data_IF_861984461977
#
_entry.id   IF_861984461977
#
_cell.length_a   1.000
_cell.length_b   1.000
_cell.length_c   1.000
_cell.angle_alpha   90.00
_cell.angle_beta   90.00
_cell.angle_gamma   90.00
#
_symmetry.space_group_name_H-M   'P 1'
#
loop_
_entity.id
_entity.type
_entity.pdbx_description
1 polymer ?
#
# COMPACT_ATOMS: atom_id res chain seq x y z
N UNK A 1 -19.10 -5.97 -13.38
CA UNK A 1 -18.17 -4.56 -12.97
C UNK A 1 -18.79 -3.04 -12.75
N UNK A 2 -18.03 -2.87 -11.65
CA UNK A 2 -17.78 -1.03 -11.07
C UNK A 2 -16.30 -0.84 -11.09
N UNK A 3 -16.03 0.46 -11.72
CA UNK A 3 -14.85 1.22 -11.72
C UNK A 3 -15.63 2.21 -11.17
N UNK A 4 -14.31 2.71 -10.10
CA UNK A 4 -14.42 3.86 -9.14
C UNK A 4 -13.11 4.31 -9.06
N UNK A 5 -12.76 5.79 -9.75
CA UNK A 5 -11.34 6.59 -9.30
C UNK A 5 -11.72 7.25 -8.12
N UNK A 6 -11.05 6.26 -6.95
CA UNK A 6 -10.58 7.45 -5.89
C UNK A 6 -9.92 8.55 -5.31
N UNK A 7 -8.74 8.70 -6.37
CA UNK A 7 -8.19 9.45 -6.77
C UNK A 7 -7.15 9.59 -7.72
N UNK A 8 -6.07 10.14 -8.09
CA UNK A 8 -5.65 10.43 -9.32
C UNK A 8 -6.17 10.80 -10.59
N UNK A 9 -7.22 11.37 -10.75
CA UNK A 9 -7.70 11.99 -11.62
C UNK A 9 -7.37 13.54 -11.69
N UNK A 10 -6.99 13.93 -12.94
CA UNK A 10 -6.78 15.03 -13.57
C UNK A 10 -5.23 15.97 -12.79
N UNK A 11 -4.28 14.46 -12.26
CA UNK A 11 -3.38 14.96 -11.61
C UNK A 11 -2.12 14.06 -12.44
N UNK A 12 -0.99 14.43 -11.83
CA UNK A 12 0.09 13.22 -12.08
C UNK A 12 0.30 12.55 -10.69
N UNK A 13 -0.01 10.78 -10.99
CA UNK A 13 0.44 10.48 -9.57
C UNK A 13 -0.92 10.54 -8.62
N UNK A 14 -0.80 9.37 -8.07
CA UNK A 14 -1.49 8.80 -6.60
C UNK A 14 -2.87 8.43 -7.26
N UNK A 15 -2.75 7.45 -8.38
CA UNK A 15 -3.28 6.30 -8.96
C UNK A 15 -4.11 5.31 -7.66
N UNK A 16 -5.56 5.77 -7.36
CA UNK A 16 -6.23 4.49 -6.60
C UNK A 16 -7.63 4.12 -7.58
N UNK A 17 -7.55 2.96 -8.00
CA UNK A 17 -8.33 2.64 -8.98
C UNK A 17 -8.82 1.56 -8.57
N UNK A 18 -10.30 1.43 -8.28
CA UNK A 18 -11.25 0.25 -7.37
C UNK A 18 -12.13 -0.47 -8.73
N UNK A 19 -11.72 -1.83 -8.72
CA UNK A 19 -12.90 -2.47 -9.47
C UNK A 19 -13.65 -3.41 -8.22
N UNK A 20 -14.78 -3.30 -9.09
CA UNK A 20 -15.39 -3.93 -7.75
C UNK A 20 -16.78 -4.93 -8.88
N UNK A 21 -16.54 -6.46 -8.60
CA UNK A 21 -17.35 -6.88 -9.08
C UNK A 21 -18.13 -8.13 -8.07
N UNK A 22 -19.26 -8.34 -8.00
CA UNK A 22 -20.04 -9.07 -7.21
C UNK A 22 -19.48 -8.97 -5.76
N UNK A 23 -18.71 -9.73 -4.92
CA UNK A 23 -18.32 -9.28 -3.70
C UNK A 23 -17.08 -9.45 -3.35
N UNK A 24 -15.74 -9.08 -4.83
CA UNK A 24 -14.46 -8.80 -4.79
C UNK A 24 -14.72 -7.43 -5.25
N UNK A 25 -13.43 -6.83 -4.48
CA UNK A 25 -12.92 -5.45 -5.07
C UNK A 25 -12.03 -5.36 -4.67
N UNK A 26 -11.07 -5.27 -6.16
CA UNK A 26 -9.54 -5.15 -5.97
C UNK A 26 -8.81 -3.58 -6.75
N UNK A 27 -7.88 -3.15 -5.98
CA UNK A 27 -7.42 -2.11 -6.20
C UNK A 27 -6.41 -2.46 -7.26
N UNK A 28 -6.68 -1.37 -8.44
CA UNK A 28 -5.38 -1.12 -9.69
C UNK A 28 -4.44 0.05 -8.68
N UNK A 29 -3.11 -0.06 -8.17
CA UNK A 29 -2.57 0.76 -7.39
C UNK A 29 -3.30 1.56 -6.13
N UNK A 30 -2.39 1.93 -5.21
CA UNK A 30 -2.67 2.53 -4.03
C UNK A 30 -1.98 3.82 -3.57
N UNK A 31 -1.27 4.65 -4.41
CA UNK A 31 -0.02 5.79 -4.64
C UNK A 31 -0.50 6.88 -3.96
N UNK A 32 0.38 7.95 -3.71
CA UNK A 32 0.76 8.73 -3.26
C UNK A 32 0.84 9.89 -4.12
N UNK A 33 -0.47 10.83 -3.81
CA UNK A 33 -1.03 11.91 -4.73
C UNK A 33 0.38 13.10 -4.17
N UNK A 34 1.40 13.23 -5.14
CA UNK A 34 2.50 14.29 -4.62
C UNK A 34 1.74 15.55 -4.90
N UNK A 35 1.30 16.04 -5.65
CA UNK A 35 0.20 17.84 -5.90
C UNK A 35 -0.45 17.39 -4.65
N UNK A 36 -1.02 16.98 -3.95
CA UNK A 36 -2.40 16.95 -2.46
C UNK A 36 -0.92 17.10 -1.53
N UNK A 37 -0.18 16.14 -1.26
CA UNK A 37 0.92 15.98 -0.33
C UNK A 37 1.67 17.33 -0.32
N UNK A 38 1.90 18.06 -1.60
CA UNK A 38 3.13 19.26 -1.55
C UNK A 38 2.00 20.72 -1.10
N UNK A 39 0.98 20.48 -1.10
CA UNK A 39 0.03 21.26 -0.52
C UNK A 39 0.00 21.82 0.63
N UNK A 40 0.40 20.52 1.52
CA UNK A 40 0.11 20.63 2.58
C UNK A 40 1.46 20.34 3.77
N UNK A 41 2.25 19.65 2.83
CA UNK A 41 3.60 19.23 3.31
C UNK A 41 4.89 19.50 2.46
N UNK A 42 5.35 20.69 2.51
CA UNK A 42 6.20 21.09 1.88
C UNK A 42 7.57 21.47 2.73
N UNK A 43 9.05 21.31 2.39
CA UNK A 43 10.18 21.28 2.57
C UNK A 43 10.08 20.66 4.30
N UNK A 44 9.97 21.08 5.34
CA UNK A 44 10.34 20.85 6.62
C UNK A 44 8.98 20.32 7.19
N UNK A 45 7.89 20.78 6.47
CA UNK A 45 6.16 20.19 7.03
C UNK A 45 6.16 19.06 6.61
N UNK A 46 5.96 17.96 7.79
CA UNK A 46 5.33 16.65 7.70
C UNK A 46 4.33 16.28 8.16
N UNK A 47 3.37 15.06 8.34
CA UNK A 47 2.50 14.80 9.05
C UNK A 47 3.03 13.87 10.00
N UNK A 48 2.15 14.24 11.03
CA UNK A 48 2.30 14.09 12.40
C UNK A 48 2.17 12.73 12.10
N UNK A 49 2.87 11.82 12.15
CA UNK A 49 3.24 10.11 11.56
C UNK A 49 2.81 9.51 13.33
N UNK A 50 3.04 9.94 14.69
CA UNK A 50 2.31 9.37 15.68
C UNK A 50 0.59 9.85 15.50
N UNK A 51 -0.11 10.52 14.73
CA UNK A 51 -1.29 10.56 14.96
C UNK A 51 -1.65 9.30 13.29
N UNK A 52 -0.65 8.50 13.02
CA UNK A 52 -1.41 7.32 11.76
C UNK A 52 -2.28 8.19 11.06
N UNK A 53 -3.74 7.82 10.43
CA UNK A 53 -3.76 8.28 9.34
C UNK A 53 -4.70 10.03 9.44
N UNK A 54 -4.87 10.30 10.16
CA UNK A 54 -5.75 11.33 11.17
C UNK A 54 -5.10 12.47 9.85
N UNK A 55 -3.96 13.08 10.06
CA UNK A 55 -3.97 14.21 8.98
C UNK A 55 -4.10 14.18 7.70
N UNK A 56 -3.89 13.05 7.62
CA UNK A 56 -3.87 12.24 5.69
C UNK A 56 -5.72 12.37 5.51
N UNK A 57 -6.28 11.81 6.41
CA UNK A 57 -8.22 11.70 6.96
C UNK A 57 -8.63 13.08 6.55
N UNK A 58 -8.05 14.22 7.33
CA UNK A 58 -8.61 15.61 7.59
C UNK A 58 -8.50 16.06 6.11
N UNK A 59 -7.14 16.34 5.98
CA UNK A 59 -6.66 17.23 4.96
C UNK A 59 -7.12 16.64 3.30
N UNK A 60 -7.73 15.47 3.71
CA UNK A 60 -8.23 14.40 1.79
C UNK A 60 -7.31 13.81 1.30
N UNK A 61 -5.77 13.95 1.89
CA UNK A 61 -4.91 12.89 1.53
C UNK A 61 -4.34 11.66 0.83
N UNK A 62 -6.15 11.01 1.08
CA UNK A 62 -6.64 9.55 1.36
C UNK A 62 -8.25 9.37 0.95
N UNK A 63 -8.52 8.89 0.50
CA UNK A 63 -10.22 8.10 0.52
C UNK A 63 -10.48 8.12 1.77
N UNK A 64 -11.66 8.87 2.18
CA UNK A 64 -12.33 8.49 3.12
C UNK A 64 -13.41 7.73 3.15
N UNK A 65 -12.60 6.39 3.28
CA UNK A 65 -13.22 5.01 3.36
C UNK A 65 -12.48 4.36 4.07
N UNK A 66 -13.86 3.38 4.85
CA UNK A 66 -13.29 1.92 5.95
C UNK A 66 -12.47 0.93 5.41
N UNK A 67 -11.11 1.32 4.71
CA UNK A 67 -10.23 0.47 4.56
C UNK A 67 -8.82 -0.06 4.83
N UNK A 68 -8.59 1.22 5.95
CA UNK A 68 -7.57 0.89 6.46
C UNK A 68 -7.16 0.33 7.63
N UNK A 69 -5.51 0.10 7.65
CA UNK A 69 -5.44 -0.70 9.16
C UNK A 69 -6.10 -0.10 10.33
N UNK A 70 -6.60 -0.89 11.27
CA UNK A 70 -7.22 -0.36 12.66
C UNK A 70 -6.01 0.21 13.55
N UNK A 71 -4.85 -0.35 13.12
CA UNK A 71 -3.79 0.13 13.85
C UNK A 71 -3.34 1.38 14.36
N UNK A 72 -3.78 2.33 12.56
CA UNK A 72 -3.25 3.59 12.17
C UNK A 72 -4.86 4.54 12.43
N UNK A 73 -5.63 3.87 12.94
CA UNK A 73 -6.55 4.66 13.28
C UNK A 73 -6.69 5.32 14.73
N UNK A 74 -6.15 6.40 15.15
CA UNK A 74 -6.41 7.29 16.76
C UNK A 74 -7.85 7.05 16.90
N UNK A 75 -7.82 7.07 18.47
CA UNK A 75 -9.31 7.02 18.96
C UNK A 75 -10.59 8.30 18.76
N UNK A 76 -10.13 9.41 18.29
CA UNK A 76 -10.34 10.43 18.08
C UNK A 76 -11.18 10.52 16.63
N UNK A 77 -10.58 9.53 15.71
CA UNK A 77 -11.04 9.40 14.43
C UNK A 77 -12.07 8.39 14.82
N UNK A 78 -12.13 7.01 15.09
CA UNK A 78 -12.42 5.88 15.34
C UNK A 78 -13.97 5.68 14.86
N UNK A 79 -14.82 7.00 15.23
CA UNK A 79 -16.18 6.99 14.71
C UNK A 79 -16.41 7.52 13.85
N UNK A 80 -15.35 8.70 13.29
CA UNK A 80 -15.57 9.10 11.51
C UNK A 80 -15.48 8.31 10.59
N UNK A 81 -14.58 7.29 10.71
CA UNK A 81 -13.99 6.17 10.04
C UNK A 81 -14.98 4.82 10.01
N UNK A 82 -15.73 4.78 11.16
CA UNK A 82 -16.49 3.69 11.78
C UNK A 82 -17.83 3.55 10.87
N UNK A 83 -18.64 4.78 10.90
CA UNK A 83 -19.87 5.34 10.30
C UNK A 83 -19.60 5.25 8.96
N UNK A 84 -18.47 4.85 8.12
CA UNK A 84 -18.58 4.42 6.94
C UNK A 84 -18.66 3.32 6.89
N UNK A 85 -19.12 2.47 5.59
CA UNK A 85 -19.28 1.10 5.54
C UNK A 85 -18.74 0.72 5.18
N UNK A 86 -17.77 -0.34 5.86
CA UNK A 86 -16.53 -1.53 5.54
C UNK A 86 -16.66 -2.21 4.26
N UNK A 87 -15.68 -0.95 3.56
CA UNK A 87 -15.84 -2.43 2.35
C UNK A 87 -14.05 -3.21 2.16
N UNK A 88 -15.02 -4.61 1.55
CA UNK A 88 -13.90 -5.49 1.56
C UNK A 88 -12.91 -5.50 0.46
N UNK A 89 -11.70 -5.28 0.64
CA UNK A 89 -10.80 -5.14 -0.85
C UNK A 89 -9.85 -6.31 -0.47
N UNK A 90 -9.65 -7.16 -1.80
CA UNK A 90 -8.85 -8.71 -1.44
C UNK A 90 -8.26 -8.80 -2.26
N UNK A 91 -7.69 -7.42 -2.79
CA UNK A 91 -6.40 -7.43 -3.22
C UNK A 91 -6.06 -5.77 -3.45
N UNK A 92 -4.51 -5.39 -3.56
CA UNK A 92 -3.95 -4.38 -4.65
C UNK A 92 -2.94 -5.23 -5.90
N UNK A 93 -3.28 -4.37 -6.82
CA UNK A 93 -2.67 -5.08 -8.01
C UNK A 93 -1.54 -3.66 -8.13
N UNK A 94 -0.01 -3.86 -8.58
CA UNK A 94 0.42 -2.75 -8.18
C UNK A 94 1.09 -3.17 -9.98
N UNK A 95 0.95 -1.97 -10.38
CA UNK A 95 1.31 -1.39 -11.70
C UNK A 95 2.87 -1.34 -12.02
N UNK A 96 3.73 -0.94 -11.24
CA UNK A 96 5.13 -0.72 -10.63
C UNK A 96 5.25 0.11 -9.60
N UNK A 97 6.87 0.40 -9.58
CA UNK A 97 7.65 0.48 -7.57
C UNK A 97 7.76 2.15 -7.59
N UNK A 98 7.16 3.01 -8.41
CA UNK A 98 7.08 4.40 -8.16
C UNK A 98 6.17 5.13 -6.97
N UNK A 99 6.24 5.72 -5.97
CA UNK A 99 5.79 6.45 -4.91
C UNK A 99 4.34 6.68 -5.13
N UNK A 100 4.38 7.31 -6.28
CA UNK A 100 2.79 7.99 -7.14
C UNK A 100 1.65 6.56 -7.43
N UNK A 101 2.61 5.12 -7.24
CA UNK A 101 1.00 3.80 -7.09
C UNK A 101 1.98 3.02 -6.04
N UNK A 102 2.77 2.94 -5.33
CA UNK A 102 2.86 2.01 -3.83
C UNK A 102 2.41 3.19 -2.66
N UNK A 103 2.61 4.38 -2.70
CA UNK A 103 3.38 5.25 -1.44
C UNK A 103 2.16 5.19 -0.37
N UNK A 104 0.71 4.43 -0.69
CA UNK A 104 -0.07 4.56 0.58
C UNK A 104 -0.61 3.25 1.09
N UNK A 105 -0.06 1.96 -0.23
CA UNK A 105 -0.34 0.71 0.40
C UNK A 105 -0.35 0.06 1.82
N UNK A 106 0.52 0.64 2.78
CA UNK A 106 1.12 0.14 3.67
C UNK A 106 -0.04 0.94 4.77
N UNK A 107 -0.98 1.85 4.32
CA UNK A 107 -2.49 2.57 4.94
C UNK A 107 -3.40 1.49 5.25
N UNK A 108 -3.35 0.99 3.87
CA UNK A 108 -4.68 -0.36 3.96
C UNK A 108 -4.67 -1.53 4.75
N UNK A 109 -5.56 -2.15 5.32
CA UNK A 109 -5.83 -3.03 6.23
C UNK A 109 -4.68 -4.19 5.93
N UNK A 110 -3.99 -4.57 7.06
CA UNK A 110 -3.05 -5.35 6.84
C UNK A 110 -3.37 -6.58 6.25
N UNK A 111 -4.52 -7.05 6.05
CA UNK A 111 -4.66 -8.67 5.65
C UNK A 111 -4.80 -8.60 3.77
N UNK A 112 -4.93 -7.34 3.47
CA UNK A 112 -5.07 -7.37 2.15
C UNK A 112 -4.00 -7.43 1.46
N UNK A 113 -3.86 -8.47 0.65
CA UNK A 113 -2.38 -8.67 -0.31
C UNK A 113 -2.14 -7.69 -1.54
N UNK A 114 -0.87 -7.78 -1.71
CA UNK A 114 -0.09 -6.96 -2.45
C UNK A 114 0.00 -7.83 -3.89
N UNK A 115 -0.17 -7.83 -4.91
CA UNK A 115 -0.26 -8.77 -6.34
C UNK A 115 0.95 -7.65 -7.27
N UNK A 116 2.40 -8.04 -8.07
CA UNK A 116 3.00 -7.32 -8.43
C UNK A 116 4.25 -8.45 -9.47
N UNK A 117 4.62 -7.64 -10.52
CA UNK A 117 5.81 -8.71 -11.16
C UNK A 117 6.81 -8.53 -9.94
N UNK A 118 7.91 -10.08 -10.40
CA UNK A 118 8.99 -10.12 -9.33
C UNK A 118 10.08 -8.72 -9.35
N UNK A 119 9.95 -7.76 -10.15
CA UNK A 119 11.13 -7.29 -10.21
C UNK A 119 10.26 -5.62 -9.40
N UNK A 120 9.37 -5.48 -9.91
CA UNK A 120 8.27 -4.51 -9.16
C UNK A 120 8.36 -4.66 -7.96
N UNK A 121 8.23 -5.99 -7.29
CA UNK A 121 8.04 -6.08 -5.75
C UNK A 121 9.69 -6.10 -5.07
N UNK A 122 10.31 -6.33 -5.30
CA UNK A 122 11.63 -6.37 -5.09
C UNK A 122 12.63 -4.81 -5.25
N UNK A 123 11.88 -4.06 -6.07
CA UNK A 123 12.72 -2.70 -6.07
C UNK A 123 11.42 -2.11 -5.14
N UNK A 124 10.23 -2.13 -4.63
CA UNK A 124 9.55 -1.71 -3.73
C UNK A 124 10.27 -2.37 -2.15
N UNK A 125 10.64 -3.67 -1.89
CA UNK A 125 11.62 -3.76 -0.88
C UNK A 125 13.23 -3.16 -0.77
N UNK A 126 13.66 -2.89 -1.69
CA UNK A 126 14.99 -2.51 -1.60
C UNK A 126 14.44 -1.11 -1.16
N UNK A 127 13.85 -0.20 -2.16
CA UNK A 127 13.25 1.24 -1.59
C UNK A 127 12.73 1.65 -0.12
N UNK A 128 12.26 0.11 0.52
CA UNK A 128 11.86 0.16 2.14
C UNK A 128 12.75 -0.24 2.75
N UNK A 129 14.09 -1.19 2.62
CA UNK A 129 15.58 -1.18 3.00
C UNK A 129 16.10 -0.41 3.18
N UNK A 130 16.39 0.80 2.21
CA UNK A 130 17.23 1.59 1.71
C UNK A 130 16.23 3.06 2.82
N UNK A 131 15.07 3.17 2.71
CA UNK A 131 14.13 4.07 4.03
C UNK A 131 14.75 4.01 5.22
N UNK A 132 14.42 5.44 5.36
CA UNK A 132 14.58 5.91 7.07
C UNK A 132 13.69 5.57 7.82
N UNK A 133 12.30 5.32 7.30
CA UNK A 133 11.31 4.82 7.80
C UNK A 133 10.05 5.17 7.64
N UNK A 134 9.66 6.36 7.04
CA UNK A 134 8.75 7.07 6.70
C UNK A 134 7.49 5.86 6.09
N UNK A 135 6.04 6.34 6.24
CA UNK A 135 4.90 5.63 6.21
C UNK A 135 4.93 5.10 5.11
N UNK A 136 5.08 6.00 3.96
CA UNK A 136 5.01 5.15 2.66
C UNK A 136 5.44 3.89 2.17
N UNK A 137 7.18 3.67 2.85
CA UNK A 137 7.82 3.05 2.83
C UNK A 137 7.87 1.42 3.29
N UNK A 138 6.48 1.36 4.10
CA UNK A 138 6.28 0.34 4.75
C UNK A 138 6.11 -0.61 4.12
N UNK A 139 6.36 -1.75 3.20
CA UNK A 139 5.86 -2.28 1.94
C UNK A 139 7.11 -3.58 1.84
N UNK A 140 6.97 -4.69 1.88
CA UNK A 140 5.71 -5.45 2.60
C UNK A 140 5.90 -5.29 4.23
N UNK A 141 7.01 -5.17 4.56
CA UNK A 141 6.83 -5.32 5.87
C UNK A 141 6.62 -3.42 6.67
N UNK A 142 5.49 -3.59 7.83
CA UNK A 142 5.70 -2.71 8.62
C UNK A 142 5.13 -2.95 10.02
N UNK A 143 5.31 -1.92 10.70
CA UNK A 143 5.34 -1.74 12.49
C UNK A 143 3.77 -1.87 12.75
N UNK A 144 3.13 -2.42 13.54
CA UNK A 144 2.21 -2.60 14.04
C UNK A 144 1.96 -1.68 15.05
N UNK A 145 0.97 -0.67 15.02
CA UNK A 145 1.15 0.66 16.48
C UNK A 145 0.13 -0.05 17.33
N UNK A 146 0.42 0.45 18.28
CA UNK A 146 -0.45 0.75 19.60
C UNK A 146 -0.79 2.15 19.63
N UNK A 147 -2.37 2.37 20.58
CA UNK A 147 -2.63 3.44 20.71
C UNK A 147 -2.49 3.80 22.11
N UNK A 148 -2.03 4.94 22.33
CA UNK A 148 -1.55 5.37 24.06
C UNK A 148 -2.54 6.58 23.54
N UNK A 149 -3.86 6.89 24.22
CA UNK A 149 -4.45 7.80 23.88
C UNK A 149 -5.01 8.30 22.46
N UNK A 150 -4.14 9.28 21.79
CA UNK A 150 -4.32 9.54 20.54
C UNK A 150 -2.96 9.45 19.98
N UNK A 151 -1.98 8.84 20.49
CA UNK A 151 -0.94 9.31 20.17
C UNK A 151 -0.04 7.04 19.35
N UNK A 152 0.49 6.90 18.43
CA UNK A 152 0.51 5.83 18.12
C UNK A 152 1.98 5.86 18.34
N UNK A 153 2.48 4.03 19.05
CA UNK A 153 3.83 3.49 19.17
C UNK A 153 3.86 2.74 18.24
N UNK A 154 5.24 2.17 18.21
CA UNK A 154 5.45 1.14 16.88
C UNK A 154 5.76 -0.18 17.98
N UNK A 155 4.94 -0.93 17.63
CA UNK A 155 5.36 -2.35 18.48
C UNK A 155 5.78 -3.45 17.66
N UNK A 156 5.23 -4.44 17.22
CA UNK A 156 5.42 -5.64 16.47
C UNK A 156 5.77 -5.54 14.89
N UNK A 157 6.56 -6.09 14.16
CA UNK A 157 6.79 -6.06 12.91
C UNK A 157 5.85 -7.16 12.51
N UNK A 158 5.07 -7.10 11.17
CA UNK A 158 4.53 -7.94 10.29
C UNK A 158 4.38 -7.59 8.81
N UNK A 159 4.32 -8.60 8.17
CA UNK A 159 4.64 -8.74 6.60
C UNK A 159 3.05 -8.70 5.99
N UNK A 160 2.49 -7.99 4.92
CA UNK A 160 1.55 -8.44 4.32
C UNK A 160 1.99 -9.59 3.79
N UNK A 161 0.94 -9.84 3.21
CA UNK A 161 1.22 -11.56 1.88
C UNK A 161 1.27 -10.54 0.87
N UNK A 162 2.51 -11.10 0.18
CA UNK A 162 2.90 -10.85 -1.10
C UNK A 162 2.23 -12.07 -2.25
N UNK A 163 2.07 -11.86 -3.59
CA UNK A 163 1.88 -12.58 -4.50
C UNK A 163 2.35 -12.15 -5.66
N UNK A 164 3.57 -12.56 -6.63
CA UNK A 164 4.22 -12.33 -7.76
C UNK A 164 3.73 -12.70 -8.91
N UNK A 165 3.03 -12.36 -9.68
CA UNK A 165 3.47 -12.30 -11.39
C UNK A 165 3.72 -13.94 -12.04
N UNK A 166 4.78 -14.15 -11.48
CA UNK A 166 5.57 -15.49 -12.01
C UNK A 166 6.38 -15.82 -10.92
N UNK A 167 7.20 -16.82 -10.77
CA UNK A 167 7.90 -17.81 -9.86
C UNK A 167 9.29 -16.73 -9.63
N UNK A 168 8.96 -16.70 -8.67
CA UNK A 168 10.54 -15.90 -8.07
C UNK A 168 11.44 -16.98 -8.12
N UNK A 169 12.94 -16.75 -8.22
CA UNK A 169 14.18 -17.58 -7.57
C UNK A 169 14.07 -18.11 -5.82
N UNK A 170 14.72 -18.73 -5.43
CA UNK A 170 14.73 -18.57 -3.61
C UNK A 170 15.89 -17.72 -3.65
N UNK A 171 16.44 -16.88 -4.01
CA UNK A 171 17.23 -16.04 -3.32
C UNK A 171 16.28 -14.69 -3.46
N UNK A 172 15.28 -14.58 -4.53
CA UNK A 172 14.56 -13.42 -4.49
C UNK A 172 13.08 -13.28 -3.30
N UNK A 173 12.91 -14.78 -3.21
CA UNK A 173 11.71 -15.16 -2.06
C UNK A 173 12.45 -14.64 -1.21
N UNK A 174 13.33 -15.65 -0.51
CA UNK A 174 14.79 -15.50 1.03
C UNK A 174 14.59 -13.23 1.35
N UNK A 175 14.81 -12.88 0.14
CA UNK A 175 15.30 -11.10 0.00
C UNK A 175 13.90 -10.36 0.57
N UNK A 176 12.77 -10.95 0.00
CA UNK A 176 11.05 -10.34 -0.08
C UNK A 176 11.10 -11.00 1.41
N UNK A 177 11.49 -12.16 2.00
CA UNK A 177 10.89 -12.63 3.27
C UNK A 177 11.68 -12.40 4.56
N UNK A 178 12.89 -11.08 4.49
CA UNK A 178 13.28 -11.01 5.02
C UNK A 178 13.40 -9.49 5.45
N UNK A 179 13.04 -9.31 6.77
CA UNK A 179 13.00 -7.73 7.59
C UNK A 179 14.94 -7.51 7.60
N UNK A 180 15.12 -6.28 7.00
CA UNK A 180 16.53 -5.96 6.86
C UNK A 180 17.25 -5.45 8.33
N UNK A 181 16.42 -4.95 9.12
CA UNK A 181 16.56 -4.15 10.41
C UNK A 181 16.41 -5.44 11.14
N UNK A 182 17.27 -5.97 12.24
CA UNK A 182 17.54 -6.88 12.95
C UNK A 182 16.23 -6.21 14.07
N UNK A 183 15.19 -6.86 13.90
CA UNK A 183 13.94 -6.95 15.17
C UNK A 183 13.61 -8.47 15.91
N UNK A 184 12.84 -8.24 17.52
CA UNK A 184 13.16 -9.81 17.87
C UNK A 184 12.19 -10.32 17.66
N UNK A 185 10.84 -9.80 16.94
CA UNK A 185 9.81 -10.52 16.60
C UNK A 185 9.09 -9.81 15.06
N UNK A 186 9.33 -10.99 14.53
CA UNK A 186 8.86 -10.41 12.98
C UNK A 186 7.89 -11.70 12.00
N UNK A 187 6.43 -11.10 12.49
CA UNK A 187 5.51 -12.16 11.62
C UNK A 187 5.84 -12.32 10.13
N UNK A 188 5.93 -13.33 9.74
CA UNK A 188 6.59 -13.68 7.94
C UNK A 188 5.82 -13.91 7.44
N UNK A 189 5.48 -13.58 6.29
CA UNK A 189 4.44 -14.61 5.01
C UNK A 189 4.99 -15.32 4.05
N UNK A 190 4.76 -16.51 3.69
CA UNK A 190 6.16 -16.75 2.24
C UNK A 190 4.77 -16.12 1.54
N UNK A 191 5.82 -15.58 0.27
CA UNK A 191 4.87 -15.38 -0.98
C UNK A 191 4.84 -16.40 -1.61
N UNK A 192 3.29 -16.20 -2.36
CA UNK A 192 2.70 -16.66 -2.96
C UNK A 192 3.00 -16.41 -4.79
N UNK A 193 2.42 -17.00 -5.71
CA UNK A 193 2.51 -16.90 -7.09
C UNK A 193 0.94 -16.26 -7.76
N UNK A 194 0.55 -15.45 -8.47
CA UNK A 194 -0.46 -15.59 -8.77
C UNK A 194 -1.29 -16.62 -8.99
N UNK A 195 -1.09 -17.66 -9.12
CA UNK A 195 -2.04 -18.98 -9.61
C UNK A 195 -2.51 -19.67 -8.41
N UNK A 196 -1.77 -18.79 -6.94
CA UNK A 196 -1.95 -19.14 -5.67
C UNK A 196 -3.15 -18.15 -5.40
N UNK A 197 -3.82 -17.35 -5.47
CA UNK A 197 -3.92 -15.87 -5.28
C UNK A 197 -5.79 -16.69 -5.74
N UNK A 198 -6.75 -16.74 -5.01
CA UNK A 198 -8.11 -17.06 -5.87
C UNK A 198 -8.62 -15.97 -5.96
N UNK A 199 -9.32 -15.81 -6.71
CA UNK A 199 -9.98 -14.74 -7.53
C UNK A 199 -10.57 -14.91 -8.32
N UNK A 200 -12.30 -14.43 -8.87
CA UNK A 200 -12.39 -14.26 -9.83
C UNK A 200 -12.32 -13.77 -11.27
N UNK A 201 -11.67 -12.66 -11.16
CA UNK A 201 -10.77 -11.54 -12.03
C UNK A 201 -10.02 -12.23 -12.79
N UNK A 202 -9.85 -11.78 -14.17
CA UNK A 202 -8.53 -12.66 -14.86
C UNK A 202 -7.95 -11.67 -15.06
N UNK A 203 -6.72 -12.19 -14.14
CA UNK A 203 -5.45 -11.49 -14.07
C UNK A 203 -4.12 -11.75 -15.08
N UNK A 204 -4.19 -10.76 -16.02
CA UNK A 204 -2.98 -10.97 -16.99
C UNK A 204 -1.70 -10.04 -17.16
N UNK A 205 -0.96 -9.90 -16.09
CA UNK A 205 0.04 -9.77 -16.02
C UNK A 205 0.58 -9.21 -17.62
N UNK A 206 0.80 -8.11 -18.00
CA UNK A 206 1.74 -7.51 -19.16
C UNK A 206 3.27 -6.92 -19.17
N UNK A 207 4.19 -6.98 -19.66
CA UNK A 207 5.41 -6.22 -19.52
C UNK A 207 5.06 -5.19 -20.90
N UNK A 208 5.43 -4.16 -19.70
CA UNK A 208 6.01 -2.79 -20.75
C UNK A 208 7.09 -2.59 -20.74
N UNK A 209 7.74 -2.66 -21.43
CA UNK A 209 8.98 -1.98 -22.48
C UNK A 209 8.70 -0.50 -22.12
N UNK A 210 9.38 0.57 -21.21
CA UNK A 210 9.18 1.60 -21.67
C UNK A 210 10.11 2.64 -22.91
N UNK A 211 10.09 1.67 -23.64
CA UNK A 211 10.54 1.76 -24.99
C UNK A 211 9.85 2.14 -26.59
N UNK A 212 8.44 1.79 -25.48
CA UNK A 212 7.34 2.73 -26.70
C UNK A 212 7.51 3.67 -27.49
N UNK A 213 8.15 3.94 -28.64
CA UNK A 213 8.23 4.88 -29.36
C UNK A 213 6.81 5.92 -29.30
N UNK A 214 7.20 6.87 -28.43
CA UNK A 214 6.39 7.89 -28.21
C UNK A 214 6.22 8.36 -26.22
N UNK A 215 7.03 7.79 -25.96
CA UNK A 215 6.73 7.81 -24.34
C UNK A 215 7.90 9.08 -24.10
N UNK A 216 7.64 10.13 -24.28
CA UNK A 216 8.33 11.31 -24.16
C UNK A 216 7.21 12.36 -23.14
N UNK A 217 7.85 12.15 -21.98
CA UNK A 217 7.05 13.31 -21.23
C UNK A 217 7.83 14.60 -21.31
#
# INVERSE_FOLDING_TARGET
MRITLLDGYNVIGGNKILLKEGNESIFLDFGMNFYLYGKYFEEFLKERSRRGIYDLWMLGLIPRENIYRRDLIPSDLINEVGSREKMKIDAVLISHAHLDHVGNIALLDENVPIIGSPETLLIIKSLADASRGSMGMEIPFFARRESIEYILTSGEYSQRQVFSTEKMPNEAIDFISRLYKKRKKVETKEPGTLEDFQTHFKILPQRVDHSILGALG
#
